data_IF_224518886833
#
_entry.id   IF_224518886833
#
_cell.length_a   1.000
_cell.length_b   1.000
_cell.length_c   1.000
_cell.angle_alpha   90.00
_cell.angle_beta   90.00
_cell.angle_gamma   90.00
#
_symmetry.space_group_name_H-M   'P 1'
#
loop_
_entity.id
_entity.type
_entity.pdbx_description
1 polymer ?
#
# COMPACT_ATOMS: atom_id res chain seq x y z
N UNK A 1 4.54 -19.37 24.70
CA UNK A 1 3.35 -18.63 23.69
C UNK A 1 3.86 -16.56 23.15
N UNK A 2 5.24 -16.41 24.41
CA UNK A 2 5.19 -14.95 24.18
C UNK A 2 6.08 -14.82 23.04
N UNK A 3 6.89 -15.93 22.73
CA UNK A 3 8.04 -15.85 21.44
C UNK A 3 7.62 -15.77 19.82
N UNK A 4 6.49 -16.57 19.85
CA UNK A 4 5.83 -16.60 18.32
C UNK A 4 5.63 -15.72 18.02
N UNK A 5 4.12 -14.57 19.13
CA UNK A 5 3.74 -13.75 18.71
C UNK A 5 4.74 -12.24 18.57
N UNK A 6 6.01 -12.48 19.11
CA UNK A 6 7.10 -11.91 19.10
C UNK A 6 7.63 -11.29 17.59
N UNK A 7 8.17 -13.18 17.13
CA UNK A 7 8.59 -13.20 15.84
C UNK A 7 7.73 -12.58 14.99
N UNK A 8 6.38 -13.38 14.79
CA UNK A 8 5.40 -13.05 13.96
C UNK A 8 5.00 -11.23 14.03
N UNK A 9 5.27 -10.16 14.94
CA UNK A 9 4.47 -9.32 15.04
C UNK A 9 6.25 -8.51 14.24
N UNK A 10 7.75 -9.02 14.57
CA UNK A 10 8.66 -8.35 13.85
C UNK A 10 8.35 -9.17 12.44
N UNK A 11 8.20 -9.75 11.92
CA UNK A 11 8.18 -10.26 10.50
C UNK A 11 6.75 -9.17 9.83
N UNK A 12 5.76 -8.84 10.45
CA UNK A 12 4.65 -8.50 9.98
C UNK A 12 5.07 -6.25 10.33
N UNK A 13 5.67 -6.35 11.04
CA UNK A 13 6.78 -4.98 11.09
C UNK A 13 7.79 -4.49 10.09
N UNK A 14 8.17 -5.68 9.56
CA UNK A 14 9.52 -5.50 8.51
C UNK A 14 8.97 -5.69 7.37
N UNK A 15 7.72 -6.33 6.72
CA UNK A 15 7.44 -6.59 5.89
C UNK A 15 6.29 -5.43 5.29
N UNK A 16 5.93 -4.83 6.01
CA UNK A 16 5.12 -3.43 5.85
C UNK A 16 5.77 -2.48 5.52
N UNK A 17 6.90 -2.06 6.38
CA UNK A 17 8.05 -1.17 6.06
C UNK A 17 9.17 -1.33 4.67
N UNK A 18 9.50 -2.70 4.13
CA UNK A 18 9.28 -2.76 3.03
C UNK A 18 8.50 -1.94 1.54
N UNK A 19 7.16 -2.55 1.80
CA UNK A 19 6.18 -2.17 0.97
C UNK A 19 6.35 -1.34 -0.29
N UNK A 20 6.75 0.00 0.47
CA UNK A 20 7.20 1.13 -0.27
C UNK A 20 8.56 1.16 -1.30
N UNK A 21 9.36 0.07 -0.90
CA UNK A 21 10.66 -0.54 -1.93
C UNK A 21 10.16 -1.31 -2.62
N UNK A 22 8.86 -2.19 -2.70
CA UNK A 22 8.85 -3.30 -3.54
C UNK A 22 7.97 -2.29 -4.89
N UNK A 23 7.41 -1.25 -4.44
CA UNK A 23 6.68 0.00 -5.45
C UNK A 23 8.01 0.30 -6.38
N UNK A 24 8.99 0.89 -5.59
CA UNK A 24 9.94 1.49 -6.72
C UNK A 24 10.57 0.29 -7.56
N UNK A 25 10.92 -1.14 -7.14
CA UNK A 25 11.57 -1.76 -7.67
C UNK A 25 10.78 -2.30 -9.14
N UNK A 26 9.70 -1.94 -9.36
CA UNK A 26 8.23 -2.10 -9.92
C UNK A 26 6.75 -3.18 -10.11
N UNK A 27 6.32 -2.83 -10.72
CA UNK A 27 4.44 -3.28 -10.29
C UNK A 27 4.67 -4.96 -10.49
N UNK A 28 5.39 -5.39 -11.14
CA UNK A 28 4.98 -6.61 -10.80
C UNK A 28 5.60 -7.63 -9.63
N UNK A 29 6.51 -6.64 -8.85
CA UNK A 29 7.07 -7.19 -7.71
C UNK A 29 5.94 -6.81 -6.53
N UNK A 30 5.70 -5.65 -6.74
CA UNK A 30 4.86 -4.89 -5.63
C UNK A 30 3.16 -5.95 -5.91
N UNK A 31 2.92 -6.14 -6.81
CA UNK A 31 1.69 -7.43 -6.69
C UNK A 31 2.41 -8.79 -6.54
N UNK A 32 3.39 -9.46 -6.62
CA UNK A 32 3.61 -10.43 -5.62
C UNK A 32 3.51 -10.33 -4.30
N UNK A 33 4.20 -9.00 -4.05
CA UNK A 33 3.88 -8.86 -2.47
C UNK A 33 2.80 -8.70 -1.99
N UNK A 34 1.89 -7.91 -2.62
CA UNK A 34 0.08 -7.71 -2.43
C UNK A 34 -0.67 -9.64 -2.06
N UNK A 35 -0.36 -10.32 -3.32
CA UNK A 35 -1.04 -11.27 -3.14
C UNK A 35 -0.32 -12.37 -2.31
N UNK A 36 1.14 -11.96 -1.96
CA UNK A 36 1.79 -12.81 -0.80
C UNK A 36 1.13 -12.73 0.33
N UNK A 37 0.85 -11.36 0.68
CA UNK A 37 0.34 -10.56 2.33
C UNK A 37 -1.25 -11.35 2.11
N UNK A 38 -1.82 -11.12 1.03
CA UNK A 38 -3.06 -11.12 1.07
C UNK A 38 -3.18 -12.89 1.48
N UNK A 39 -2.45 -14.04 0.59
CA UNK A 39 -2.55 -15.25 1.28
C UNK A 39 -1.90 -16.06 2.17
N UNK A 40 -1.31 -15.24 2.79
CA UNK A 40 -0.58 -15.77 4.07
C UNK A 40 -1.74 -15.10 5.31
N UNK A 41 -2.06 -14.15 5.50
CA UNK A 41 -3.00 -13.48 6.11
C UNK A 41 -4.44 -14.28 6.23
N UNK A 42 -4.78 -14.52 4.89
CA UNK A 42 -6.08 -15.61 4.78
C UNK A 42 -5.82 -16.69 5.73
N UNK A 43 -4.89 -17.51 5.36
CA UNK A 43 -4.75 -18.30 6.04
C UNK A 43 -4.87 -18.46 7.16
N UNK A 44 -4.15 -17.08 8.09
CA UNK A 44 -3.72 -17.23 9.90
C UNK A 44 -5.31 -16.34 9.92
N UNK A 45 -6.02 -16.01 9.70
CA UNK A 45 -7.63 -15.81 9.92
C UNK A 45 -8.48 -16.82 10.06
N UNK A 46 -8.11 -17.96 9.11
CA UNK A 46 -8.80 -19.27 8.79
C UNK A 46 -8.56 -20.01 10.10
N UNK A 47 -7.39 -19.79 10.17
CA UNK A 47 -6.84 -21.21 11.01
C UNK A 47 -6.73 -20.80 12.64
N UNK A 48 -6.60 -19.53 13.03
CA UNK A 48 -7.31 -18.72 14.41
C UNK A 48 -8.54 -18.03 14.47
N UNK A 49 -9.29 -18.81 13.55
CA UNK A 49 -10.85 -18.69 13.50
C UNK A 49 -11.06 -17.47 13.71
N UNK A 50 -10.80 -16.59 13.32
CA UNK A 50 -11.13 -14.97 14.11
C UNK A 50 -11.91 -14.41 12.07
N UNK A 51 -12.55 -15.09 11.91
CA UNK A 51 -13.66 -14.81 10.81
C UNK A 51 -14.52 -13.93 10.62
N UNK A 52 -14.79 -13.54 12.15
CA UNK A 52 -15.36 -12.12 12.10
C UNK A 52 -14.91 -10.93 11.32
N UNK A 53 -13.23 -11.02 10.92
CA UNK A 53 -12.47 -9.88 10.43
C UNK A 53 -12.83 -9.71 8.79
N UNK A 54 -13.39 -10.78 8.40
CA UNK A 54 -14.24 -11.04 7.00
C UNK A 54 -15.61 -10.36 6.72
N UNK A 55 -16.62 -10.55 8.11
CA UNK A 55 -17.69 -9.60 8.07
C UNK A 55 -17.51 -8.13 8.24
N UNK A 56 -17.14 -7.74 7.71
CA UNK A 56 -16.96 -5.85 8.00
C UNK A 56 -17.92 -5.65 7.39
N UNK A 57 -18.60 -4.12 7.40
CA UNK A 57 -19.57 -3.27 6.74
C UNK A 57 -18.92 -2.30 6.11
N UNK A 58 -17.88 -2.25 5.93
CA UNK A 58 -17.07 -1.54 4.68
C UNK A 58 -16.77 -2.67 3.63
N UNK A 59 -16.88 -4.11 4.05
CA UNK A 59 -16.52 -4.94 3.35
C UNK A 59 -18.04 -4.65 1.73
N UNK A 60 -19.18 -4.35 2.23
CA UNK A 60 -20.38 -4.23 1.60
C UNK A 60 -19.85 -2.85 0.44
N UNK A 61 -19.51 -2.04 1.25
CA UNK A 61 -19.30 -0.87 -0.08
C UNK A 61 -18.11 -1.01 -1.02
N UNK A 62 -17.19 -2.10 -0.54
CA UNK A 62 -16.38 -2.53 -1.55
C UNK A 62 -16.84 -3.10 -2.73
N UNK A 63 -17.57 -4.30 -2.67
CA UNK A 63 -18.32 -5.33 -2.96
C UNK A 63 -19.53 -4.43 -3.80
N UNK A 64 -20.16 -3.20 -3.41
CA UNK A 64 -20.79 -2.45 -4.01
C UNK A 64 -20.44 -1.73 -5.55
N UNK A 65 -18.94 -1.23 -5.15
CA UNK A 65 -18.67 -0.71 -5.82
C UNK A 65 -17.51 -1.77 -7.18
N UNK A 66 -17.26 -2.74 -6.68
CA UNK A 66 -16.43 -4.05 -7.38
C UNK A 66 -17.71 -4.22 -8.76
N UNK A 67 -18.72 -4.67 -8.03
CA UNK A 67 -19.73 -4.70 -8.67
C UNK A 67 -20.07 -3.61 -9.73
N UNK A 68 -20.28 -2.49 -9.68
CA UNK A 68 -20.47 -1.52 -10.36
C UNK A 68 -19.52 -1.61 -11.51
N UNK A 69 -17.85 -1.60 -11.25
CA UNK A 69 -16.78 -1.48 -11.97
C UNK A 69 -17.16 -2.70 -13.19
N UNK A 70 -17.26 -3.60 -12.88
CA UNK A 70 -17.85 -5.04 -13.56
C UNK A 70 -19.45 -4.47 -14.39
N UNK A 71 -20.00 -4.13 -14.25
CA UNK A 71 -20.90 -4.10 -14.42
C UNK A 71 -21.23 -2.33 -15.78
N UNK A 72 -19.90 -1.66 -15.22
CA UNK A 72 -19.68 -0.89 -16.08
C UNK A 72 -18.83 -1.29 -17.57
N UNK A 73 -17.89 -2.23 -16.84
CA UNK A 73 -17.01 -2.78 -18.27
C UNK A 73 -17.48 -3.79 -19.33
N UNK A 74 -19.21 -4.30 -18.55
CA UNK A 74 -19.53 -5.30 -19.37
C UNK A 74 -20.65 -4.22 -20.35
N UNK A 75 -20.98 -3.17 -19.83
CA UNK A 75 -21.57 -2.46 -21.25
C UNK A 75 -20.38 -1.66 -21.96
N UNK A 76 -19.10 -1.83 -21.48
CA UNK A 76 -18.71 -1.12 -22.57
C UNK A 76 -17.66 -2.39 -23.23
N UNK A 77 -18.13 -3.21 -23.39
CA UNK A 77 -17.50 -4.69 -24.78
C UNK A 77 -16.27 -4.64 -25.68
N UNK A 78 -16.48 -3.18 -26.09
CA UNK A 78 -15.76 -2.44 -26.78
C UNK A 78 -13.84 -3.09 -27.05
N UNK A 79 -13.69 -2.89 -25.44
CA UNK A 79 -11.96 -3.05 -25.10
C UNK A 79 -12.00 -4.23 -23.96
N UNK A 80 -11.23 -4.98 -24.37
CA UNK A 80 -11.03 -6.22 -23.81
C UNK A 80 -10.00 -6.09 -22.54
N UNK A 81 -9.25 -5.25 -22.61
CA UNK A 81 -7.68 -4.56 -22.11
C UNK A 81 -8.60 -3.83 -20.43
N UNK A 82 -9.79 -3.10 -20.70
CA UNK A 82 -9.96 -2.30 -19.78
C UNK A 82 -11.00 -3.75 -18.75
N UNK A 83 -11.77 -4.75 -19.41
CA UNK A 83 -12.04 -5.91 -18.44
C UNK A 83 -11.60 -6.42 -18.03
N UNK A 84 -10.27 -6.43 -18.20
CA UNK A 84 -8.71 -6.82 -17.29
C UNK A 84 -8.68 -6.37 -16.09
N UNK A 85 -8.45 -5.46 -16.03
CA UNK A 85 -8.26 -4.38 -15.00
C UNK A 85 -9.52 -3.93 -13.96
N UNK A 86 -10.37 -4.35 -14.25
CA UNK A 86 -11.91 -4.12 -13.54
C UNK A 86 -12.18 -5.47 -13.15
N UNK A 87 -12.21 -6.63 -13.63
CA UNK A 87 -11.89 -8.29 -13.05
C UNK A 87 -10.56 -8.09 -11.87
N UNK A 88 -9.62 -7.92 -12.21
CA UNK A 88 -8.31 -7.97 -11.48
C UNK A 88 -8.27 -6.87 -9.80
N UNK A 89 -9.70 -5.82 -10.16
CA UNK A 89 -9.69 -5.06 -9.19
C UNK A 89 -10.07 -5.22 -7.59
N UNK A 90 -10.49 -6.45 -7.72
CA UNK A 90 -10.75 -6.84 -5.96
C UNK A 90 -9.79 -7.37 -5.13
N UNK A 91 -8.45 -7.57 -5.59
CA UNK A 91 -7.00 -7.79 -4.98
C UNK A 91 -6.96 -6.42 -4.10
N UNK A 92 -7.63 -5.54 -4.17
CA UNK A 92 -7.27 -4.38 -3.06
C UNK A 92 -8.54 -4.32 -1.83
N UNK A 93 -9.31 -4.49 -2.26
CA UNK A 93 -10.20 -5.19 -0.96
C UNK A 93 -9.72 -5.61 0.10
N UNK A 94 -9.58 -6.96 -0.68
CA UNK A 94 -8.96 -8.27 -0.06
C UNK A 94 -7.79 -7.85 0.71
N UNK A 95 -6.74 -7.23 0.00
CA UNK A 95 -5.48 -6.21 0.63
C UNK A 95 -5.83 -5.31 2.12
N UNK A 96 -6.37 -4.69 1.65
CA UNK A 96 -7.11 -3.32 2.89
C UNK A 96 -7.60 -4.41 4.27
N UNK A 97 -8.17 -5.38 4.13
CA UNK A 97 -8.59 -6.72 5.01
C UNK A 97 -7.66 -7.31 5.59
N UNK A 98 -6.21 -7.84 4.94
CA UNK A 98 -5.37 -7.75 5.39
C UNK A 98 -4.42 -7.67 6.52
N UNK A 99 -4.21 -6.17 5.47
CA UNK A 99 -3.71 -4.98 6.24
C UNK A 99 -4.30 -4.87 7.72
N UNK A 100 -5.53 -4.72 7.66
CA UNK A 100 -6.05 -4.33 8.50
C UNK A 100 -5.97 -4.96 9.65
N UNK A 101 -6.06 -6.54 9.14
CA UNK A 101 -5.73 -7.81 10.52
C UNK A 101 -4.69 -7.48 10.98
N UNK A 102 -3.53 -7.69 10.17
CA UNK A 102 -2.03 -7.11 10.86
C UNK A 102 -1.98 -6.26 11.65
N UNK A 103 -2.99 -4.93 11.23
CA UNK A 103 -2.26 -3.71 12.03
C UNK A 103 -3.07 -3.50 13.85
N UNK A 104 -4.39 -4.47 13.29
CA UNK A 104 -4.87 -5.04 14.57
C UNK A 104 -4.82 -5.68 15.68
N UNK A 105 -4.20 -6.73 15.08
CA UNK A 105 -4.08 -8.32 15.66
C UNK A 105 -2.48 -7.66 16.75
N UNK A 106 -1.47 -7.37 15.70
CA UNK A 106 0.02 -7.26 16.18
C UNK A 106 0.53 -6.03 16.66
N UNK A 107 -0.71 -4.83 16.67
CA UNK A 107 -0.15 -3.59 16.75
C UNK A 107 1.25 -2.96 16.38
N UNK A 108 1.10 -3.28 15.26
CA UNK A 108 2.69 -3.20 13.85
C UNK A 108 2.22 -1.61 13.88
N UNK A 109 1.74 -0.50 13.77
CA UNK A 109 1.48 0.71 13.76
C UNK A 109 2.37 1.40 14.24
N UNK A 110 3.71 1.64 14.22
CA UNK A 110 4.33 2.29 14.97
C UNK A 110 5.01 3.26 14.98
N UNK A 111 5.51 4.02 15.65
CA UNK A 111 6.32 5.50 15.10
C UNK A 111 7.65 4.58 14.17
N UNK A 112 7.90 3.65 14.39
CA UNK A 112 9.60 3.42 14.09
C UNK A 112 8.82 3.26 12.09
N UNK A 113 7.99 2.85 11.77
CA UNK A 113 7.06 2.53 10.32
C UNK A 113 7.04 4.09 10.27
N UNK A 114 6.55 4.89 10.75
CA UNK A 114 5.95 5.80 10.47
C UNK A 114 7.75 7.13 9.81
N UNK A 115 8.69 6.53 10.99
CA UNK A 115 10.04 7.20 10.50
C UNK A 115 10.32 6.82 9.38
N UNK A 116 10.46 5.32 9.26
CA UNK A 116 10.60 4.77 7.59
C UNK A 116 10.62 5.31 6.42
N UNK A 117 9.01 5.32 6.91
CA UNK A 117 7.94 6.02 5.30
C UNK A 117 8.47 7.05 5.38
N UNK A 118 8.72 8.22 6.30
CA UNK A 118 9.19 9.78 6.32
C UNK A 118 10.62 9.83 5.18
N UNK A 119 11.51 9.29 5.97
CA UNK A 119 12.68 8.64 5.09
C UNK A 119 13.14 8.34 4.58
N UNK A 120 12.07 7.58 3.73
CA UNK A 120 11.76 6.84 2.14
C UNK A 120 11.43 8.20 1.08
N UNK A 121 10.03 8.65 1.84
CA UNK A 121 9.85 9.73 0.77
C UNK A 121 10.44 10.70 0.82
N UNK A 122 11.63 11.37 1.68
CA UNK A 122 12.38 12.33 1.78
C UNK A 122 13.34 11.77 0.54
N UNK A 123 13.79 10.70 0.76
CA UNK A 123 15.16 10.81 -0.43
C UNK A 123 14.00 10.52 -1.70
N UNK A 124 13.10 10.34 -1.83
CA UNK A 124 12.23 10.37 -3.12
C UNK A 124 12.44 11.71 -3.72
N UNK A 125 11.65 12.60 -2.26
CA UNK A 125 11.87 14.05 -3.26
C UNK A 125 13.52 14.66 -3.54
N UNK A 126 13.72 14.18 -2.82
CA UNK A 126 15.66 15.24 -2.84
C UNK A 126 16.26 14.24 -3.91
N UNK A 127 15.96 13.20 -4.47
CA UNK A 127 16.13 12.74 -6.24
C UNK A 127 15.22 13.04 -7.21
N UNK A 128 14.13 13.48 -6.76
CA UNK A 128 13.40 14.05 -7.30
C UNK A 128 13.66 16.17 -8.11
N UNK A 129 13.97 16.30 -6.71
CA UNK A 129 14.84 17.68 -6.90
C UNK A 129 16.02 17.54 -7.55
N UNK A 130 17.13 16.79 -7.10
CA UNK A 130 18.41 16.67 -8.03
C UNK A 130 17.65 16.11 -9.64
N UNK A 131 17.43 15.77 -10.39
CA UNK A 131 16.48 15.45 -11.56
C UNK A 131 15.90 16.48 -11.99
N UNK A 132 15.21 17.28 -11.21
CA UNK A 132 14.67 18.81 -11.90
C UNK A 132 15.72 20.17 -12.17
N UNK A 133 16.91 19.95 -11.00
CA UNK A 133 17.65 20.84 -11.40
C UNK A 133 19.01 20.02 -12.53
N UNK A 134 19.59 18.78 -12.61
CA UNK A 134 20.22 18.42 -13.31
C UNK A 134 20.01 17.98 -14.48
N UNK A 135 19.24 17.52 -14.51
CA UNK A 135 17.58 16.81 -15.67
C UNK A 135 17.80 15.46 -15.89
N UNK A 136 18.96 15.09 -14.52
CA UNK A 136 18.93 13.81 -14.70
C UNK A 136 18.91 13.08 -13.32
N UNK A 137 18.42 12.10 -12.62
CA UNK A 137 18.40 11.79 -11.19
C UNK A 137 19.53 10.84 -10.64
N UNK A 138 19.62 10.35 -9.41
CA UNK A 138 20.95 9.65 -9.05
C UNK A 138 21.48 8.44 -9.98
N UNK A 139 20.09 7.58 -10.30
CA UNK A 139 20.19 6.69 -10.92
C UNK A 139 20.04 6.75 -12.35
N UNK A 140 20.56 7.94 -13.05
CA UNK A 140 20.66 8.39 -14.33
C UNK A 140 19.36 8.72 -15.28
N UNK A 141 17.94 8.48 -14.71
CA UNK A 141 17.36 8.50 -15.54
C UNK A 141 16.68 10.00 -15.65
N UNK A 142 16.39 10.33 -17.04
CA UNK A 142 15.94 11.65 -17.55
C UNK A 142 14.82 12.45 -17.30
N UNK A 143 14.29 13.50 -17.51
CA UNK A 143 13.36 13.89 -17.38
C UNK A 143 12.55 13.72 -18.78
N UNK A 144 11.12 12.90 -18.30
CA UNK A 144 10.57 12.27 -19.50
C UNK A 144 8.88 13.15 -19.78
N UNK A 145 8.87 13.66 -20.72
CA UNK A 145 7.66 14.91 -21.14
C UNK A 145 7.60 16.07 -20.16
N UNK A 146 8.55 17.04 -19.96
CA UNK A 146 8.69 17.33 -19.10
C UNK A 146 8.04 17.09 -17.51
N UNK A 147 8.53 16.00 -17.34
CA UNK A 147 7.88 15.22 -15.71
C UNK A 147 8.88 14.28 -15.01
N UNK A 148 8.90 15.08 -13.87
CA UNK A 148 9.49 14.33 -13.12
C UNK A 148 9.46 13.06 -12.38
N UNK A 149 10.29 11.72 -12.38
CA UNK A 149 9.99 10.56 -12.14
C UNK A 149 10.59 9.71 -10.86
N UNK A 150 11.60 10.69 -10.68
CA UNK A 150 12.77 10.11 -9.56
C UNK A 150 12.75 8.77 -9.87
N UNK A 151 13.34 7.95 -8.96
CA UNK A 151 13.70 6.64 -8.89
C UNK A 151 12.21 5.56 -9.91
N UNK A 152 11.00 5.95 -10.04
CA UNK A 152 10.30 5.34 -11.07
C UNK A 152 10.86 4.89 -12.34
N UNK A 153 11.77 5.42 -12.94
CA UNK A 153 11.93 5.83 -14.15
C UNK A 153 11.29 6.23 -15.58
N UNK A 154 10.58 5.62 -16.35
CA UNK A 154 9.99 5.70 -17.47
C UNK A 154 8.17 5.71 -16.76
N UNK A 155 8.06 5.84 -15.18
CA UNK A 155 6.86 5.25 -15.03
C UNK A 155 6.62 6.86 -14.19
N UNK A 156 5.86 7.41 -15.00
CA UNK A 156 5.49 9.30 -14.72
C UNK A 156 4.37 9.46 -13.58
N UNK A 157 4.88 8.21 -12.41
CA UNK A 157 4.09 8.18 -10.88
C UNK A 157 4.11 8.77 -9.95
N UNK A 158 5.34 9.60 -9.91
CA UNK A 158 5.41 10.11 -8.43
C UNK A 158 4.75 11.20 -7.88
N UNK A 159 4.01 11.75 -8.55
CA UNK A 159 2.84 12.51 -7.79
C UNK A 159 1.67 11.63 -6.95
N UNK A 160 1.31 10.85 -7.66
CA UNK A 160 0.18 9.84 -7.34
C UNK A 160 0.98 8.66 -5.95
N UNK A 161 2.15 8.80 -6.06
CA UNK A 161 2.49 7.77 -4.94
C UNK A 161 2.77 8.76 -3.79
N UNK A 162 3.25 9.78 -4.16
CA UNK A 162 3.19 11.21 -2.68
C UNK A 162 1.79 10.78 -1.94
N UNK A 163 1.04 11.41 -2.83
CA UNK A 163 -0.72 11.47 -2.17
C UNK A 163 -1.02 10.49 -1.74
N UNK A 164 -0.43 8.95 -1.76
CA UNK A 164 -1.18 7.80 -1.62
C UNK A 164 -0.51 7.46 -0.38
N UNK A 165 0.66 8.09 -0.27
CA UNK A 165 1.76 7.46 1.11
C UNK A 165 1.10 8.91 2.36
N UNK A 166 0.75 10.20 1.79
CA UNK A 166 0.79 10.74 2.89
C UNK A 166 -0.58 10.96 3.84
N UNK A 167 -1.50 10.50 3.73
CA UNK A 167 -2.76 9.68 4.27
C UNK A 167 -2.06 8.90 5.72
N UNK A 168 -1.01 8.27 5.05
CA UNK A 168 -0.44 7.65 6.55
C UNK A 168 0.07 8.14 7.40
N UNK A 169 0.93 9.46 7.30
CA UNK A 169 1.22 10.32 8.00
C UNK A 169 0.12 11.15 8.83
N UNK A 170 -1.02 11.59 8.58
CA UNK A 170 -2.03 12.01 8.88
C UNK A 170 -2.78 11.25 9.77
N UNK A 171 -3.04 9.91 9.51
CA UNK A 171 -3.22 8.92 10.45
C UNK A 171 -2.87 8.89 11.67
N UNK A 172 -1.62 8.70 11.56
CA UNK A 172 -0.41 8.37 12.64
C UNK A 172 -0.50 10.25 13.52
N UNK A 173 -0.40 11.12 12.95
CA UNK A 173 -0.86 12.31 13.59
C UNK A 173 -2.06 12.71 15.08
N UNK A 174 -3.01 12.51 14.16
CA UNK A 174 -4.59 12.12 14.54
C UNK A 174 -4.34 11.02 15.92
N UNK A 175 -3.67 9.83 15.77
CA UNK A 175 -3.73 8.69 16.93
C UNK A 175 -2.69 9.04 18.02
N UNK A 176 -1.76 10.29 17.48
CA UNK A 176 -0.80 10.83 18.75
C UNK A 176 -1.43 11.73 19.38
N UNK A 177 -2.63 12.62 18.90
CA UNK A 177 -2.76 13.75 19.60
C UNK A 177 -4.20 12.88 20.91
N UNK A 178 -5.27 12.64 20.16
CA UNK A 178 -5.74 11.89 20.69
C UNK A 178 -5.51 10.63 21.81
N UNK A 179 -4.35 10.62 21.85
CA UNK A 179 -3.54 9.88 22.70
C UNK A 179 -3.02 10.77 24.59
N UNK A 180 -3.07 12.41 23.94
CA UNK A 180 -2.41 12.90 24.43
C UNK A 180 -3.29 13.69 25.16
N UNK A 181 -4.17 13.70 24.85
CA UNK A 181 -5.94 14.55 25.26
C UNK A 181 -6.95 13.46 26.29
N UNK A 182 -5.80 12.05 26.56
CA UNK A 182 -6.39 10.96 27.18
C UNK A 182 -5.85 11.06 28.20
N UNK A 183 -4.85 12.06 29.10
CA UNK A 183 -4.03 11.72 29.95
C UNK A 183 -3.81 13.10 30.93
#
# INVERSE_FOLDING_TARGET
MNLKINLSKLFWSYSLCLFPLFILVGPLIAEFYIFAIIIFTHIHIINERKIYFLNNKYLIFFILFYISTIFSTLLNFYNFDYSKSAIFFFRFPIFSIAIWYVLKTYNVFSKKIVFLYSLFLLTIIIDALIQYYFGKNILGYEILRNRISSFFGDELILGSFIIKVIPIFLVYLIMTDSIKENK
#
